data_IF_834980927830
#
_entry.id   IF_834980927830
#
_cell.length_a   1.000
_cell.length_b   1.000
_cell.length_c   1.000
_cell.angle_alpha   90.00
_cell.angle_beta   90.00
_cell.angle_gamma   90.00
#
_symmetry.space_group_name_H-M   'P 1'
#
loop_
_entity.id
_entity.type
_entity.pdbx_description
1 polymer ?
#
# COMPACT_ATOMS: atom_id res chain seq x y z
N UNK A 1 -6.20 -20.56 -2.69
CA UNK A 1 -5.73 -19.13 -2.02
C UNK A 1 -6.18 -17.57 -2.92
N UNK A 2 -6.27 -16.79 -2.02
CA UNK A 2 -6.43 -15.57 -2.46
C UNK A 2 -5.06 -15.19 -3.10
N UNK A 3 -5.70 -14.25 -5.02
CA UNK A 3 -4.75 -13.56 -4.94
C UNK A 3 -4.70 -12.18 -5.04
N UNK A 4 -3.76 -11.62 -4.91
CA UNK A 4 -3.50 -10.00 -5.23
C UNK A 4 -4.09 -9.62 -6.30
N UNK A 5 -5.11 -8.36 -6.23
CA UNK A 5 -5.41 -8.30 -7.39
C UNK A 5 -5.44 -6.60 -7.67
N UNK A 6 -5.80 -5.79 -8.87
CA UNK A 6 -5.22 -4.74 -8.77
C UNK A 6 -6.66 -3.57 -7.82
N UNK A 7 -6.43 -2.78 -7.44
CA UNK A 7 -7.40 -2.31 -6.06
C UNK A 7 -6.82 -0.57 -6.48
N UNK A 8 -8.23 0.06 -6.12
CA UNK A 8 -8.01 1.63 -6.24
C UNK A 8 -6.90 2.30 -5.12
N UNK A 9 -6.74 3.24 -5.27
CA UNK A 9 -5.27 4.19 -4.82
C UNK A 9 -5.69 4.03 -3.15
N UNK A 10 -6.83 4.38 -2.78
CA UNK A 10 -7.69 4.75 -1.38
C UNK A 10 -7.54 3.93 -0.78
N UNK A 11 -7.79 2.16 -1.23
CA UNK A 11 -8.00 0.96 -0.88
C UNK A 11 -6.77 0.76 -0.64
N UNK A 12 -5.76 0.48 -1.49
CA UNK A 12 -4.33 0.88 -0.44
C UNK A 12 -3.86 1.70 0.41
N UNK A 13 -4.03 3.12 -0.06
CA UNK A 13 -3.95 3.65 0.99
C UNK A 13 -4.22 3.14 2.44
N UNK A 14 -5.70 2.37 2.45
CA UNK A 14 -5.82 2.22 4.04
C UNK A 14 -5.17 0.93 4.25
N UNK A 15 -4.84 -0.04 3.36
CA UNK A 15 -4.14 -0.72 4.47
C UNK A 15 -2.66 -0.42 4.65
N UNK A 16 -2.07 0.53 4.02
CA UNK A 16 -1.01 0.74 4.15
C UNK A 16 -0.67 1.84 5.69
N UNK A 17 -1.56 2.28 5.90
CA UNK A 17 -2.34 3.02 7.15
C UNK A 17 -2.52 1.99 8.21
N UNK A 18 -3.31 1.16 8.19
CA UNK A 18 -3.37 -0.35 9.18
C UNK A 18 -2.27 -0.74 9.60
N UNK A 19 -1.59 -0.60 8.59
CA UNK A 19 0.33 -1.27 8.73
C UNK A 19 0.85 -0.29 9.51
N UNK A 20 0.30 1.00 9.93
CA UNK A 20 1.38 2.03 10.64
C UNK A 20 1.96 2.88 9.82
N UNK A 21 1.61 3.11 8.44
CA UNK A 21 2.57 4.07 7.50
C UNK A 21 1.70 5.10 7.51
N UNK A 22 1.88 6.59 7.68
CA UNK A 22 1.42 7.44 7.89
C UNK A 22 2.21 8.99 6.89
N UNK A 23 0.38 9.16 5.97
CA UNK A 23 1.55 10.29 4.91
C UNK A 23 2.34 11.21 5.26
N UNK A 24 3.00 10.91 4.12
CA UNK A 24 4.25 12.15 4.03
C UNK A 24 4.28 13.67 3.41
N UNK A 25 4.13 12.85 1.75
CA UNK A 25 4.09 14.20 0.59
C UNK A 25 3.42 13.19 -0.40
N UNK A 26 2.73 13.99 -1.15
CA UNK A 26 2.09 14.06 -2.21
C UNK A 26 2.83 14.69 -3.55
N UNK A 27 3.32 14.49 -4.64
CA UNK A 27 3.51 15.24 -5.51
C UNK A 27 2.73 14.66 -7.01
N UNK A 28 2.23 15.56 -7.59
CA UNK A 28 1.17 15.14 -8.72
C UNK A 28 0.50 13.78 -8.24
N UNK A 29 0.57 12.68 -9.40
CA UNK A 29 -0.56 11.85 -8.69
C UNK A 29 0.19 10.21 -8.26
N UNK A 30 1.13 11.25 -7.08
CA UNK A 30 2.11 9.85 -6.09
C UNK A 30 2.32 11.06 -5.05
N UNK A 31 1.73 9.25 -3.96
CA UNK A 31 1.48 9.72 -2.83
C UNK A 31 2.71 8.64 -1.84
N UNK A 32 3.64 9.46 -1.00
CA UNK A 32 4.74 8.79 -0.14
C UNK A 32 4.20 8.64 1.11
N UNK A 33 4.30 7.65 1.55
CA UNK A 33 3.87 6.91 3.04
C UNK A 33 5.13 6.63 4.22
N UNK A 34 5.88 7.23 4.66
CA UNK A 34 6.19 6.68 5.97
C UNK A 34 5.89 5.69 6.86
N UNK A 35 6.64 5.00 7.63
CA UNK A 35 6.67 4.34 8.78
C UNK A 35 8.38 4.20 9.80
N UNK A 36 8.09 4.68 10.99
CA UNK A 36 8.99 4.25 11.77
C UNK A 36 9.59 3.06 11.78
N UNK A 37 11.24 3.06 11.49
CA UNK A 37 11.50 1.57 11.39
C UNK A 37 11.95 1.22 9.68
N UNK A 38 10.93 1.77 9.16
CA UNK A 38 11.02 1.51 7.55
C UNK A 38 12.01 2.54 6.63
N UNK A 39 12.96 1.77 6.14
CA UNK A 39 14.08 3.02 5.52
C UNK A 39 13.61 3.43 4.07
N UNK A 40 12.48 3.03 3.65
CA UNK A 40 12.24 3.38 2.65
C UNK A 40 10.64 3.96 2.20
N UNK A 41 9.92 4.88 2.08
CA UNK A 41 8.74 5.35 1.89
C UNK A 41 7.97 4.16 0.81
N UNK A 42 6.55 3.95 0.96
CA UNK A 42 6.02 3.40 0.00
C UNK A 42 5.08 4.68 -0.97
N UNK A 43 5.36 4.14 -1.91
CA UNK A 43 4.85 5.63 -3.05
C UNK A 43 3.58 4.95 -3.82
N UNK A 44 2.40 5.55 -3.35
CA UNK A 44 1.10 4.67 -4.03
C UNK A 44 0.62 5.72 -5.26
N UNK A 45 0.71 5.24 -6.38
CA UNK A 45 0.27 6.22 -7.37
C UNK A 45 -1.60 6.76 -7.57
N UNK A 46 -1.94 7.33 -7.35
CA UNK A 46 -3.50 7.90 -7.20
C UNK A 46 -4.18 7.46 -8.81
N UNK A 47 -3.92 5.53 -8.66
CA UNK A 47 -4.79 5.42 -10.43
C UNK A 47 -6.13 4.47 -9.52
N UNK A 48 -7.16 4.86 -10.53
CA UNK A 48 -8.15 4.20 -9.58
C UNK A 48 -8.18 2.09 -10.05
N UNK A 49 -6.98 1.77 -10.82
CA UNK A 49 -6.34 0.65 -10.58
C UNK A 49 -5.10 0.36 -10.57
N UNK A 50 -5.01 -0.22 -9.27
CA UNK A 50 -3.45 -0.16 -9.21
C UNK A 50 -2.82 -1.36 -9.77
N UNK A 51 -1.89 -1.83 -10.58
CA UNK A 51 -1.07 -2.53 -11.14
C UNK A 51 -0.71 -4.08 -9.67
N UNK A 52 -0.74 -4.74 -9.67
CA UNK A 52 -0.29 -6.03 -8.81
C UNK A 52 1.23 -5.82 -8.61
N UNK A 53 1.86 -5.26 -9.54
CA UNK A 53 3.34 -4.59 -9.48
C UNK A 53 3.79 -3.97 -8.84
N UNK A 54 2.88 -3.17 -8.70
CA UNK A 54 3.12 -2.00 -7.85
C UNK A 54 2.66 -2.12 -6.19
N UNK A 55 1.37 -3.32 -6.25
CA UNK A 55 0.93 -3.48 -4.77
C UNK A 55 2.35 -4.44 -4.58
N UNK A 56 2.79 -5.10 -5.16
CA UNK A 56 3.60 -6.13 -4.64
C UNK A 56 5.03 -5.45 -4.55
N UNK A 57 5.44 -4.50 -5.16
CA UNK A 57 6.99 -3.79 -5.01
C UNK A 57 6.73 -3.33 -3.41
N UNK A 58 5.31 -2.63 -3.19
CA UNK A 58 5.12 -1.66 -1.95
C UNK A 58 5.15 -2.69 -0.83
N UNK A 59 4.50 -3.77 -1.06
CA UNK A 59 4.75 -4.79 -0.13
C UNK A 59 5.76 -4.94 0.32
N UNK A 60 7.08 -5.42 -0.72
CA UNK A 60 8.49 -5.71 -0.34
C UNK A 60 9.10 -4.54 0.73
N UNK A 61 8.57 -3.45 0.00
CA UNK A 61 9.41 -1.94 0.44
C UNK A 61 8.44 -2.21 2.22
N UNK A 62 7.66 -2.24 2.37
CA UNK A 62 7.26 -2.63 3.76
C UNK A 62 7.23 -3.69 4.30
N UNK A 63 8.04 -4.46 4.24
CA UNK A 63 7.80 -6.14 4.74
C UNK A 63 6.62 -6.95 5.25
N UNK A 64 5.77 -5.99 4.29
CA UNK A 64 4.04 -6.96 4.46
C UNK A 64 4.42 -8.20 3.84
N UNK A 65 3.22 -9.32 4.71
CA UNK A 65 3.42 -10.25 4.11
C UNK A 65 2.20 -10.92 3.66
N UNK A 66 1.97 -11.29 2.38
CA UNK A 66 0.20 -12.33 2.02
C UNK A 66 -0.71 -12.20 2.63
N UNK A 67 -0.40 -12.43 3.89
CA UNK A 67 -1.44 -12.64 5.17
C UNK A 67 -1.90 -10.98 5.44
N UNK A 68 -0.75 -10.74 5.92
CA UNK A 68 -0.91 -8.75 6.33
C UNK A 68 -1.54 -8.26 5.75
N UNK A 69 -1.44 -8.28 3.83
CA UNK A 69 -2.03 -7.29 3.66
C UNK A 69 -3.36 -7.57 3.14
N UNK A 70 -3.92 -8.97 2.86
CA UNK A 70 -5.44 -9.82 2.98
C UNK A 70 -6.05 -9.61 4.11
N UNK A 71 -5.45 -8.93 5.34
CA UNK A 71 -5.99 -9.17 6.73
C UNK A 71 -6.33 -7.37 7.02
N UNK A 72 -5.69 -6.75 6.02
CA UNK A 72 -5.86 -4.91 6.43
C UNK A 72 -6.82 -4.64 4.96
N UNK A 73 -6.62 -5.46 4.03
CA UNK A 73 -7.33 -5.26 2.80
C UNK A 73 -8.80 -5.71 3.28
N UNK A 74 -9.11 -6.85 3.99
CA UNK A 74 -10.64 -6.88 4.02
C UNK A 74 -11.08 -6.19 5.07
N UNK A 75 -10.28 -5.46 6.23
CA UNK A 75 -10.45 -4.07 6.96
C UNK A 75 -10.88 -2.96 6.52
N UNK A 76 -10.47 -3.17 5.05
CA UNK A 76 -10.43 -1.43 4.30
C UNK A 76 -11.59 -1.64 2.90
N UNK A 77 -12.37 -2.78 3.20
CA UNK A 77 -13.57 -2.75 2.17
C UNK A 77 -14.79 -3.01 3.08
#
# INVERSE_FOLDING_TARGET
MPRITPVDWKTLECVFKKAGFVFDRGKGDHRSYVKPGCLRPVVIPKYKEIDIDIIKSNMRTAGMSRDEYFKYLTECK
#
